data_IF_554003435229
#
_entry.id   IF_554003435229
#
_cell.length_a   1.000
_cell.length_b   1.000
_cell.length_c   1.000
_cell.angle_alpha   90.00
_cell.angle_beta   90.00
_cell.angle_gamma   90.00
#
_symmetry.space_group_name_H-M   'P 1'
#
loop_
_entity.id
_entity.type
_entity.pdbx_description
1 polymer ?
#
# COMPACT_ATOMS: atom_id res chain seq x y z
N UNK A 1 18.73 6.91 6.84
CA UNK A 1 17.79 6.49 6.51
C UNK A 1 16.34 7.03 6.28
N UNK A 2 15.68 6.45 5.05
CA UNK A 2 14.64 7.12 4.19
C UNK A 2 13.48 6.61 4.92
N UNK A 3 12.32 7.49 4.75
CA UNK A 3 10.81 7.45 5.56
C UNK A 3 10.05 7.79 4.51
N UNK A 4 8.85 7.40 5.11
CA UNK A 4 7.81 7.54 3.99
C UNK A 4 7.43 9.10 3.69
N UNK A 5 7.83 10.22 4.55
CA UNK A 5 7.76 11.81 4.69
C UNK A 5 8.97 11.61 3.63
N UNK A 6 10.09 11.01 3.54
CA UNK A 6 11.07 11.74 2.48
C UNK A 6 10.76 11.21 1.61
N UNK A 7 10.06 9.91 1.35
CA UNK A 7 9.71 9.70 -0.19
C UNK A 7 8.85 10.26 -0.95
N UNK A 8 7.76 11.25 -0.08
CA UNK A 8 6.56 12.01 -0.38
C UNK A 8 7.08 13.45 -0.84
N UNK A 9 8.30 13.51 -0.33
CA UNK A 9 9.21 15.10 -0.98
C UNK A 9 9.93 14.91 -2.53
N UNK A 10 9.70 13.78 -3.01
CA UNK A 10 10.61 13.14 -4.20
C UNK A 10 9.87 13.99 -5.61
N UNK A 11 10.53 14.40 -6.75
CA UNK A 11 9.56 15.08 -7.58
C UNK A 11 8.36 14.14 -8.25
N UNK A 12 8.85 13.08 -8.33
CA UNK A 12 8.11 11.88 -9.25
C UNK A 12 6.74 11.56 -7.64
N UNK A 13 6.38 12.45 -6.84
CA UNK A 13 5.23 12.52 -6.10
C UNK A 13 4.60 13.43 -6.02
N UNK A 14 4.64 14.31 -6.83
CA UNK A 14 3.90 15.83 -6.86
C UNK A 14 2.64 15.69 -7.09
N UNK A 15 2.02 16.09 -6.12
CA UNK A 15 0.62 15.93 -6.38
C UNK A 15 0.03 14.71 -5.53
N UNK A 16 0.73 13.63 -5.02
CA UNK A 16 0.49 12.79 -4.28
C UNK A 16 -0.30 13.35 -3.06
N UNK A 17 -1.28 12.82 -2.64
CA UNK A 17 -2.34 12.51 -0.99
C UNK A 17 -2.65 11.38 -0.44
N UNK A 18 -1.79 12.01 0.92
CA UNK A 18 -1.89 10.99 2.02
C UNK A 18 -3.41 10.48 2.36
N UNK A 19 -4.11 9.77 2.22
CA UNK A 19 -5.45 9.35 2.81
C UNK A 19 -5.43 9.07 4.00
N UNK A 20 -4.46 7.95 4.35
CA UNK A 20 -4.61 7.30 5.82
C UNK A 20 -3.14 6.87 6.33
N UNK A 21 -3.45 7.05 7.57
CA UNK A 21 -2.36 6.01 8.10
C UNK A 21 -1.20 7.68 8.51
N UNK A 22 -1.61 8.29 8.78
CA UNK A 22 -0.39 9.70 8.82
C UNK A 22 0.36 9.79 10.17
N UNK A 23 0.16 8.65 10.98
CA UNK A 23 1.31 8.43 12.22
C UNK A 23 2.29 7.34 11.83
N UNK A 24 1.90 6.55 10.58
CA UNK A 24 3.48 5.81 10.06
C UNK A 24 3.86 6.68 9.12
N UNK A 25 4.24 8.17 9.06
CA UNK A 25 4.97 9.02 8.06
C UNK A 25 6.20 8.50 8.19
N UNK A 26 6.71 8.34 9.51
CA UNK A 26 8.40 8.43 9.98
C UNK A 26 8.85 7.03 9.90
N UNK A 27 7.95 6.00 9.40
CA UNK A 27 8.31 4.62 9.47
C UNK A 27 9.25 5.02 8.32
N UNK A 28 10.52 3.48 8.49
CA UNK A 28 11.39 3.49 7.40
C UNK A 28 10.88 2.79 6.03
N UNK A 29 11.48 3.33 4.77
CA UNK A 29 11.26 2.71 3.39
C UNK A 29 12.72 1.95 3.47
N UNK A 30 12.52 0.39 3.39
CA UNK A 30 13.78 -0.26 2.79
C UNK A 30 13.94 -0.36 1.66
N UNK A 31 12.38 -0.46 0.39
CA UNK A 31 12.17 -1.77 -0.37
C UNK A 31 11.01 -0.84 -0.93
N UNK A 32 10.89 -0.69 -2.42
CA UNK A 32 9.77 -0.03 -2.70
C UNK A 32 9.32 -1.44 -3.97
N UNK A 33 8.21 -2.15 -4.02
CA UNK A 33 7.84 -3.04 -4.62
C UNK A 33 6.44 -2.78 -5.42
N UNK A 34 6.93 -3.12 -6.53
CA UNK A 34 5.12 -3.20 -7.45
C UNK A 34 4.82 -4.21 -7.57
N UNK A 35 3.23 -4.23 -6.83
CA UNK A 35 2.18 -5.61 -6.94
C UNK A 35 0.60 -5.03 -7.51
N UNK A 36 0.24 -5.67 -8.65
CA UNK A 36 -0.81 -5.79 -9.34
C UNK A 36 -1.55 -6.22 -9.07
N UNK A 37 -1.08 -7.49 -8.49
CA UNK A 37 -2.48 -8.34 -7.36
C UNK A 37 -2.85 -8.00 -6.47
N UNK A 38 -3.85 -7.52 -6.52
CA UNK A 38 -5.10 -7.65 -5.10
C UNK A 38 -5.10 -8.37 -4.27
N UNK A 39 -4.67 -9.47 -4.38
CA UNK A 39 -4.41 -10.78 -3.79
C UNK A 39 -3.60 -11.56 -3.16
N UNK A 40 -3.19 -11.81 -1.84
CA UNK A 40 -2.27 -12.96 -1.54
C UNK A 40 -2.61 -13.78 -1.95
N UNK A 41 -2.18 -14.77 -2.98
CA UNK A 41 -2.63 -16.36 -2.93
C UNK A 41 -1.54 -17.33 -1.72
N UNK A 42 -1.27 -18.59 -1.49
CA UNK A 42 -0.91 -18.93 -0.92
C UNK A 42 0.64 -19.48 -2.10
N UNK A 43 0.29 -19.42 -2.89
CA UNK A 43 1.69 -19.57 -3.69
C UNK A 43 2.46 -18.34 -3.57
N UNK A 44 1.67 -17.02 -3.68
CA UNK A 44 2.53 -15.40 -3.56
C UNK A 44 2.90 -15.43 -2.35
N UNK A 45 2.25 -16.24 -0.68
CA UNK A 45 2.65 -16.27 0.25
C UNK A 45 4.54 -16.98 0.00
N UNK A 46 4.04 -18.34 -0.67
CA UNK A 46 5.30 -18.36 -0.39
C UNK A 46 6.61 -18.15 -0.60
N UNK A 47 6.21 -17.44 -1.98
CA UNK A 47 7.30 -16.43 -2.79
C UNK A 47 7.52 -15.74 -1.97
N UNK A 48 6.92 -14.78 -1.00
CA UNK A 48 7.24 -14.13 -0.31
C UNK A 48 7.88 -14.38 1.48
N UNK A 49 7.87 -15.78 1.24
CA UNK A 49 8.70 -15.89 2.59
C UNK A 49 9.54 -16.18 1.99
N UNK A 50 9.88 -16.72 1.02
CA UNK A 50 11.35 -17.28 0.63
C UNK A 50 12.09 -16.47 -0.34
N UNK A 51 11.73 -15.28 -0.77
CA UNK A 51 12.05 -14.22 -1.94
C UNK A 51 12.01 -13.15 -0.36
N UNK A 52 13.37 -12.53 -0.86
CA UNK A 52 13.19 -10.64 0.06
C UNK A 52 12.22 -9.74 -0.11
N UNK A 53 11.06 -10.36 0.16
CA UNK A 53 10.19 -9.48 0.73
C UNK A 53 10.70 -8.78 1.72
N UNK A 54 11.73 -7.90 1.83
CA UNK A 54 12.47 -7.12 2.86
C UNK A 54 10.64 -6.43 3.55
N UNK A 55 11.29 -6.45 4.79
CA UNK A 55 10.38 -5.53 5.52
C UNK A 55 10.39 -3.99 5.88
N UNK A 56 9.47 -3.19 5.45
CA UNK A 56 9.25 -1.99 5.61
C UNK A 56 9.52 -1.54 4.17
N UNK A 57 8.47 -2.41 3.41
CA UNK A 57 7.94 -2.13 1.90
C UNK A 57 7.00 -1.07 1.56
N UNK A 58 7.21 0.03 0.67
CA UNK A 58 5.95 0.47 -0.34
C UNK A 58 6.01 -0.67 -0.94
N UNK A 59 4.34 -0.42 -0.92
CA UNK A 59 3.95 -1.07 -2.36
C UNK A 59 2.85 -0.19 -2.98
N UNK A 60 3.56 -0.53 -4.58
CA UNK A 60 2.55 -0.04 -5.44
C UNK A 60 1.69 -0.57 -6.19
N UNK A 61 0.49 -0.67 -5.90
CA UNK A 61 -0.45 -1.15 -6.30
C UNK A 61 -1.63 -0.13 -7.32
N UNK A 62 -2.87 -0.50 -7.92
CA UNK A 62 -3.76 -0.01 -8.60
C UNK A 62 -5.24 -0.89 -7.28
N UNK A 63 -4.87 -2.22 -6.96
CA UNK A 63 -5.92 -3.05 -6.94
C UNK A 63 -7.07 -3.57 -7.47
N UNK A 64 -6.37 -3.40 -8.84
CA UNK A 64 -7.04 -4.18 -9.72
C UNK A 64 -7.81 -5.25 -9.58
N UNK A 65 -7.68 -6.66 -9.03
CA UNK A 65 -7.95 -7.97 -8.37
C UNK A 65 -9.11 -7.55 -8.16
N UNK A 66 -9.32 -6.51 -6.66
CA UNK A 66 -10.21 -6.53 -5.94
C UNK A 66 -10.90 -5.30 -6.07
N UNK A 67 -11.05 -4.65 -7.16
CA UNK A 67 -11.54 -3.35 -7.18
C UNK A 67 -12.65 -2.88 -6.84
N UNK A 68 -13.72 -4.68 -7.04
CA UNK A 68 -14.92 -4.64 -6.28
C UNK A 68 -15.71 -5.58 -5.09
N UNK A 69 -14.24 -5.46 -4.67
CA UNK A 69 -13.96 -6.48 -3.07
C UNK A 69 -13.48 -5.56 -2.08
N UNK A 70 -14.13 -4.76 -1.59
CA UNK A 70 -13.61 -3.76 -0.35
C UNK A 70 -13.23 -4.88 0.85
N UNK A 71 -13.96 -5.76 1.22
CA UNK A 71 -13.19 -6.67 2.41
C UNK A 71 -11.85 -7.31 1.72
N UNK A 72 -12.05 -7.79 0.54
CA UNK A 72 -10.54 -8.37 -0.20
C UNK A 72 -9.79 -7.73 0.17
N UNK A 73 -9.78 -5.96 -0.19
CA UNK A 73 -8.74 -4.80 0.08
C UNK A 73 -8.29 -4.72 1.25
N UNK A 74 -8.96 -4.86 1.98
CA UNK A 74 -8.38 -4.91 3.82
C UNK A 74 -7.69 -6.29 4.08
N UNK A 75 -8.07 -7.10 3.82
CA UNK A 75 -7.67 -8.34 3.86
C UNK A 75 -6.65 -8.48 3.45
N UNK A 76 -6.13 -8.00 2.25
CA UNK A 76 -4.72 -8.11 1.40
C UNK A 76 -3.65 -6.60 2.53
N UNK A 77 -4.39 -5.70 2.85
CA UNK A 77 -3.64 -4.71 3.81
C UNK A 77 -3.54 -4.95 4.87
N UNK A 78 -4.21 -6.05 5.80
CA UNK A 78 -3.47 -6.69 6.97
C UNK A 78 -2.77 -7.80 6.69
N UNK A 79 -2.70 -8.45 5.08
CA UNK A 79 -1.48 -9.33 4.86
C UNK A 79 -0.48 -8.66 4.78
N UNK A 80 -0.26 -7.88 3.54
CA UNK A 80 1.27 -7.02 3.52
C UNK A 80 1.62 -6.56 4.92
N UNK A 81 0.78 -6.23 5.52
CA UNK A 81 1.41 -4.94 6.84
C UNK A 81 2.10 -6.46 7.71
N UNK A 82 1.34 -7.27 7.85
CA UNK A 82 2.23 -8.82 8.56
C UNK A 82 3.11 -8.88 8.17
N UNK A 83 3.99 -8.66 6.95
CA UNK A 83 4.90 -9.29 6.41
C UNK A 83 5.79 -8.06 6.50
N UNK A 84 5.64 -6.83 6.51
CA UNK A 84 6.38 -5.94 6.74
C UNK A 84 5.85 -4.59 5.68
N UNK A 85 5.00 -4.26 5.11
CA UNK A 85 4.42 -3.36 4.63
C UNK A 85 4.35 -2.38 5.36
N UNK A 86 4.82 -1.11 5.46
CA UNK A 86 4.85 0.43 5.89
C UNK A 86 4.14 1.09 5.35
N UNK A 87 3.40 1.26 4.26
CA UNK A 87 2.88 1.96 3.10
C UNK A 87 2.19 1.30 1.64
N UNK A 88 1.16 2.09 1.19
CA UNK A 88 0.68 1.47 -0.08
C UNK A 88 0.47 3.04 -1.22
N UNK A 89 0.93 2.89 -2.41
CA UNK A 89 1.03 4.05 -3.07
C UNK A 89 -0.56 3.48 -4.35
N UNK A 90 -1.51 4.15 -4.45
CA UNK A 90 -2.52 3.61 -5.49
C UNK A 90 -2.20 4.05 -6.53
N UNK A 91 -2.13 3.92 -8.04
CA UNK A 91 -2.36 4.42 -9.11
C UNK A 91 -3.82 4.14 -9.25
N UNK A 92 -4.48 5.21 -10.32
CA UNK A 92 -5.53 5.19 -11.16
C UNK A 92 -6.44 5.24 -10.52
N UNK A 93 -6.68 5.72 -9.59
CA UNK A 93 -7.97 5.97 -8.94
C UNK A 93 -9.05 6.69 -9.45
N UNK A 94 -10.12 6.17 -9.58
CA UNK A 94 -11.11 7.11 -10.35
C UNK A 94 -11.39 6.38 -11.96
N UNK A 95 -10.23 5.49 -12.80
CA UNK A 95 -9.85 4.82 -13.73
C UNK A 95 -10.20 3.06 -13.02
N UNK A 96 -9.27 2.31 -12.11
CA UNK A 96 -9.26 0.90 -12.37
C UNK A 96 -10.13 0.83 -11.04
N UNK A 97 -9.77 1.63 -9.59
CA UNK A 97 -10.64 2.14 -8.34
C UNK A 97 -11.27 3.19 -8.75
N UNK A 98 -12.94 2.82 -8.15
CA UNK A 98 -13.39 4.13 -8.53
C UNK A 98 -13.80 5.29 -7.22
N UNK A 99 -13.14 4.62 -6.17
CA UNK A 99 -12.82 5.86 -5.30
C UNK A 99 -12.09 4.66 -3.88
N UNK A 100 -11.24 5.21 -2.92
CA UNK A 100 -10.98 4.45 -1.69
C UNK A 100 -12.08 4.76 -0.51
N UNK A 101 -12.58 3.18 -0.56
CA UNK A 101 -13.45 2.90 0.78
C UNK A 101 -13.35 3.46 1.75
N UNK A 102 -14.44 4.18 2.80
CA UNK A 102 -14.02 4.84 4.11
C UNK A 102 -13.62 3.72 5.04
N UNK A 103 -13.84 2.01 4.60
CA UNK A 103 -13.60 1.01 5.23
C UNK A 103 -12.28 0.60 5.11
N UNK A 104 -11.72 0.81 4.14
CA UNK A 104 -9.71 0.53 3.21
C UNK A 104 -9.23 1.68 4.52
N UNK A 105 -9.72 2.87 4.62
CA UNK A 105 -9.17 3.95 5.37
C UNK A 105 -8.66 3.55 6.50
N UNK A 106 -10.07 3.55 7.18
CA UNK A 106 -9.86 2.98 8.23
C UNK A 106 -9.08 1.91 9.13
N UNK A 107 -8.29 1.07 8.40
CA UNK A 107 -8.02 -0.30 8.17
C UNK A 107 -6.52 0.23 8.18
N UNK A 108 -6.21 1.14 6.88
CA UNK A 108 -4.99 1.67 7.22
C UNK A 108 -4.40 2.55 8.59
N UNK A 109 -5.35 3.32 8.86
CA UNK A 109 -5.69 4.07 10.13
C UNK A 109 -4.99 3.23 11.37
N UNK A 110 -5.40 2.16 11.41
CA UNK A 110 -6.15 1.29 12.69
C UNK A 110 -4.26 0.67 12.78
N UNK A 111 -3.66 0.48 11.19
CA UNK A 111 -2.24 -0.48 11.04
C UNK A 111 -1.23 0.98 11.07
N UNK A 112 -1.46 2.39 11.42
CA UNK A 112 -0.34 2.96 11.05
C UNK A 112 0.36 2.82 10.04
N UNK A 113 -0.50 2.58 8.90
CA UNK A 113 0.04 2.24 7.48
C UNK A 113 -0.47 3.38 6.72
N UNK A 114 0.54 4.07 6.29
CA UNK A 114 0.43 4.71 4.86
C UNK A 114 -0.30 4.44 3.77
N UNK A 115 -1.31 4.94 3.41
CA UNK A 115 -2.22 4.95 2.25
C UNK A 115 -1.96 6.38 1.43
N UNK A 116 -1.27 5.96 0.21
CA UNK A 116 -1.02 7.33 -0.68
C UNK A 116 -1.84 6.94 -2.45
N UNK A 117 -2.21 8.13 -2.88
CA UNK A 117 -3.23 8.25 -3.53
C UNK A 117 -2.69 9.01 -4.62
N UNK A 118 -2.18 8.92 -5.76
CA UNK A 118 -1.40 9.63 -7.14
C UNK A 118 -2.44 10.31 -7.81
N UNK A 119 -2.32 11.46 -8.46
CA UNK A 119 -3.13 11.93 -9.46
C UNK A 119 -3.68 10.91 -10.60
N UNK A 120 -4.73 11.33 -10.97
CA UNK A 120 -5.03 10.09 -12.03
C UNK A 120 -4.74 10.88 -13.63
#
# INVERSE_FOLDING_TARGET
>A
MITVADVMKLPSMYGATILAGHAGISNPVESVTVLEYGQITSTLDELFSQTEFQGNALIISSFATTADDVDAQCENIRRYHAIGSVGFILFYIGLILPSVDDRVIACCNELDLVLITMPG
#
